data_IF_136077990320
#
_entry.id   IF_136077990320
#
_cell.length_a   1.000
_cell.length_b   1.000
_cell.length_c   1.000
_cell.angle_alpha   90.00
_cell.angle_beta   90.00
_cell.angle_gamma   90.00
#
_symmetry.space_group_name_H-M   'P 1'
#
loop_
_entity.id
_entity.type
_entity.pdbx_description
1 polymer ?
#
# COMPACT_ATOMS: atom_id res chain seq x y z
N UNK A 1 -6.18 4.70 -5.99
CA UNK A 1 -5.72 5.92 -4.92
C UNK A 1 -4.90 4.48 -3.91
N UNK A 2 -3.53 4.48 -4.22
CA UNK A 2 -2.58 3.61 -3.32
C UNK A 2 -1.50 4.90 -3.26
N UNK A 3 -1.72 4.85 -1.47
CA UNK A 3 -0.80 6.04 -0.90
C UNK A 3 0.32 4.85 -1.09
N UNK A 4 1.63 4.63 -2.04
CA UNK A 4 3.10 3.83 -1.78
C UNK A 4 3.77 4.32 -0.27
N UNK A 5 3.85 3.40 0.37
CA UNK A 5 4.52 3.76 1.69
C UNK A 5 6.05 4.32 1.06
N UNK A 6 5.99 5.61 1.88
CA UNK A 6 7.37 6.31 1.48
C UNK A 6 8.50 5.77 1.49
N UNK A 7 9.34 5.10 1.00
CA UNK A 7 10.59 4.30 1.01
C UNK A 7 11.60 5.47 1.80
N UNK A 8 12.03 5.07 3.04
CA UNK A 8 12.85 5.41 3.21
C UNK A 8 13.99 5.56 2.44
N UNK A 9 14.73 6.51 2.13
CA UNK A 9 15.91 6.30 1.41
C UNK A 9 17.20 5.73 1.88
N UNK A 10 18.05 4.81 1.78
CA UNK A 10 19.19 4.94 2.60
C UNK A 10 20.04 6.49 2.52
N UNK A 11 20.17 6.76 3.94
CA UNK A 11 21.54 7.71 3.61
C UNK A 11 22.81 7.64 3.07
N UNK A 12 23.13 8.15 1.93
CA UNK A 12 24.68 7.66 1.32
C UNK A 12 25.88 7.44 2.61
N UNK A 13 26.01 6.94 2.43
CA UNK A 13 27.00 5.74 3.65
C UNK A 13 28.31 7.40 3.53
N UNK A 14 28.68 7.75 4.69
CA UNK A 14 29.30 8.37 4.82
C UNK A 14 30.89 7.88 4.42
N UNK A 15 31.07 8.39 3.15
CA UNK A 15 32.58 7.89 2.98
C UNK A 15 33.65 7.96 4.05
N UNK A 16 34.32 7.22 4.46
CA UNK A 16 35.62 6.79 5.13
C UNK A 16 36.30 8.02 4.58
N UNK A 17 36.97 9.57 5.59
CA UNK A 17 38.10 10.42 5.05
C UNK A 17 39.11 9.62 4.07
N UNK A 18 38.91 10.10 3.22
CA UNK A 18 40.32 10.00 2.27
C UNK A 18 41.44 10.53 3.12
N UNK A 19 42.67 9.95 3.03
CA UNK A 19 44.11 10.43 4.03
C UNK A 19 44.28 11.92 3.69
N UNK A 20 44.81 12.30 4.54
CA UNK A 20 45.37 13.49 4.66
C UNK A 20 46.19 13.98 3.61
N UNK A 21 45.77 14.73 2.65
CA UNK A 21 46.46 15.37 1.80
C UNK A 21 46.20 17.20 2.35
N UNK A 22 46.95 17.00 3.10
CA UNK A 22 47.73 18.27 4.00
C UNK A 22 48.00 19.11 2.08
N UNK A 23 47.36 19.89 2.01
CA UNK A 23 47.25 20.87 1.13
C UNK A 23 47.90 22.62 1.85
N UNK A 24 49.05 22.47 1.38
CA UNK A 24 49.00 24.01 1.94
C UNK A 24 48.77 25.05 1.42
N UNK A 25 47.39 25.31 2.70
CA UNK A 25 46.73 26.53 1.61
C UNK A 25 47.28 27.22 2.46
N UNK A 26 48.60 28.24 1.02
CA UNK A 26 48.42 29.49 1.81
C UNK A 26 47.42 30.49 2.50
N UNK A 27 48.16 30.74 3.98
CA UNK A 27 47.65 30.92 4.89
C UNK A 27 46.80 32.60 4.10
N UNK A 28 46.10 33.12 3.70
CA UNK A 28 45.80 34.26 3.12
C UNK A 28 45.74 35.18 4.77
N UNK A 29 45.62 35.97 5.00
CA UNK A 29 45.31 36.83 5.61
C UNK A 29 43.55 37.04 6.06
N UNK A 30 43.06 36.91 6.98
CA UNK A 30 41.87 37.47 7.30
C UNK A 30 41.40 39.20 6.74
N UNK A 31 40.76 39.22 6.07
CA UNK A 31 40.33 40.78 5.48
C UNK A 31 40.16 41.22 6.98
N UNK A 32 41.06 42.51 7.50
CA UNK A 32 41.02 42.90 8.74
C UNK A 32 39.87 44.16 8.57
N UNK A 33 38.41 43.15 8.60
CA UNK A 33 37.03 44.30 8.53
C UNK A 33 37.27 44.93 9.80
N UNK A 34 36.74 46.36 9.53
CA UNK A 34 36.63 47.20 10.81
C UNK A 34 35.79 46.47 12.15
N UNK A 35 35.38 46.75 12.66
CA UNK A 35 34.09 46.35 13.44
C UNK A 35 32.64 46.82 12.98
N UNK A 36 33.01 48.31 12.77
CA UNK A 36 31.57 48.50 11.63
C UNK A 36 30.96 47.85 10.58
N UNK A 37 32.28 46.87 9.86
CA UNK A 37 32.14 46.55 8.79
C UNK A 37 31.56 45.02 8.89
N UNK A 38 31.70 44.96 9.74
CA UNK A 38 31.51 43.34 10.37
C UNK A 38 29.88 43.38 10.79
N UNK A 39 29.27 44.59 11.71
CA UNK A 39 27.92 44.66 12.06
C UNK A 39 27.11 45.18 10.89
N UNK A 40 27.36 45.79 9.86
CA UNK A 40 27.16 46.21 8.41
C UNK A 40 26.44 44.32 8.06
N UNK A 41 27.58 43.84 8.07
CA UNK A 41 27.41 42.44 7.40
C UNK A 41 26.20 41.54 8.17
N UNK A 42 26.44 41.55 9.58
CA UNK A 42 25.71 40.80 10.18
C UNK A 42 24.17 41.48 9.96
N UNK A 43 23.64 42.59 9.80
CA UNK A 43 22.49 43.21 9.87
C UNK A 43 22.19 42.78 8.44
N UNK A 44 22.97 42.70 7.50
CA UNK A 44 22.74 42.46 6.16
C UNK A 44 21.97 40.74 6.11
N UNK A 45 22.79 40.35 6.59
CA UNK A 45 22.66 38.72 7.13
C UNK A 45 21.24 38.53 7.33
N UNK A 46 21.03 39.06 8.60
CA UNK A 46 19.72 38.89 9.56
C UNK A 46 18.32 39.39 8.56
N UNK A 47 18.55 40.69 7.80
CA UNK A 47 17.75 41.01 6.37
C UNK A 47 17.57 39.91 5.52
N UNK A 48 18.61 39.17 5.08
CA UNK A 48 18.38 38.24 4.03
C UNK A 48 17.87 37.30 4.49
N UNK A 49 18.00 36.44 5.58
CA UNK A 49 17.74 35.49 6.69
C UNK A 49 15.94 35.64 6.64
N UNK A 50 15.96 36.69 7.30
CA UNK A 50 14.04 37.22 7.12
C UNK A 50 12.87 37.26 5.50
N UNK A 51 14.26 37.22 4.81
CA UNK A 51 13.66 37.32 3.39
C UNK A 51 13.35 36.18 2.74
N UNK A 52 14.24 34.97 3.09
CA UNK A 52 13.99 33.88 2.66
C UNK A 52 13.13 33.05 3.86
N UNK A 53 12.87 33.23 4.70
CA UNK A 53 11.67 32.92 5.40
C UNK A 53 10.74 33.54 5.08
N UNK A 54 10.18 34.76 5.08
CA UNK A 54 8.99 34.89 4.25
C UNK A 54 9.20 34.33 2.53
N UNK A 55 9.73 34.37 1.89
CA UNK A 55 10.29 33.65 0.71
C UNK A 55 9.63 32.17 0.63
N UNK A 56 9.67 31.95 1.48
CA UNK A 56 9.15 30.60 1.71
C UNK A 56 7.94 29.81 2.60
N UNK A 57 7.40 30.82 3.35
CA UNK A 57 6.36 30.74 3.91
C UNK A 57 5.31 31.24 2.25
N UNK A 58 5.72 32.29 1.60
CA UNK A 58 5.25 32.85 0.23
C UNK A 58 4.74 31.35 -0.76
N UNK A 59 6.19 30.94 -0.64
CA UNK A 59 6.28 30.17 -1.98
C UNK A 59 5.02 28.36 -1.56
N UNK A 60 5.28 28.51 -0.32
CA UNK A 60 4.02 27.63 0.52
C UNK A 60 2.65 27.68 0.03
N UNK A 61 2.07 28.79 0.75
CA UNK A 61 0.96 29.23 0.35
C UNK A 61 0.57 29.00 -0.80
N UNK A 62 1.14 29.46 -1.97
CA UNK A 62 0.96 29.17 -3.44
C UNK A 62 1.17 28.24 -3.52
N UNK A 63 1.77 26.96 -3.49
CA UNK A 63 1.68 25.87 -4.02
C UNK A 63 0.88 25.04 -2.92
N UNK A 64 0.24 25.33 -1.79
CA UNK A 64 -1.02 24.83 -1.19
C UNK A 64 -2.24 25.58 -2.11
N UNK A 65 -2.54 26.88 -2.21
CA UNK A 65 -3.33 26.98 -3.61
C UNK A 65 -3.74 26.75 -4.54
N UNK A 66 -2.38 26.06 -5.30
CA UNK A 66 -2.57 25.85 -6.32
C UNK A 66 -3.01 24.40 -6.29
N UNK A 67 -2.44 23.61 -5.13
CA UNK A 67 -2.59 21.89 -5.14
C UNK A 67 -4.51 21.99 -5.31
N UNK A 68 -5.23 22.66 -4.22
CA UNK A 68 -6.14 23.00 -3.90
C UNK A 68 -7.25 23.77 -5.24
N UNK A 69 -6.94 24.30 -6.09
CA UNK A 69 -7.14 24.62 -7.31
C UNK A 69 -7.20 23.62 -8.39
N UNK A 70 -6.30 22.70 -8.06
CA UNK A 70 -6.20 21.44 -9.07
C UNK A 70 -6.95 20.07 -8.15
N UNK A 71 -7.56 20.29 -7.01
CA UNK A 71 -8.12 19.11 -6.32
C UNK A 71 -9.45 19.92 -6.97
N UNK A 72 -10.02 21.04 -6.78
CA UNK A 72 -11.66 21.59 -7.35
C UNK A 72 -12.00 21.07 -8.27
N UNK A 73 -10.95 21.08 -9.35
CA UNK A 73 -11.15 20.75 -10.38
C UNK A 73 -11.32 19.55 -11.64
N UNK A 74 -10.61 18.98 -10.37
CA UNK A 74 -10.33 17.18 -11.22
C UNK A 74 -12.13 16.56 -10.81
N UNK A 75 -12.12 16.24 -12.06
CA UNK A 75 -13.82 15.36 -12.03
C UNK A 75 -13.24 13.82 -11.15
N UNK A 76 -14.62 13.52 -10.55
CA UNK A 76 -14.68 12.38 -9.54
C UNK A 76 -13.81 11.14 -10.25
N UNK A 77 -13.36 10.42 -9.45
CA UNK A 77 -12.58 8.88 -10.35
C UNK A 77 -13.48 8.37 -11.03
N UNK A 78 -13.65 7.90 -12.14
CA UNK A 78 -14.08 6.42 -12.75
C UNK A 78 -14.15 5.07 -11.90
N UNK A 79 -15.65 4.83 -11.65
CA UNK A 79 -15.67 3.74 -10.93
C UNK A 79 -15.25 2.52 -11.33
N UNK A 80 -14.88 1.43 -10.80
CA UNK A 80 -13.33 0.47 -10.63
C UNK A 80 -14.68 -0.73 -11.67
N UNK A 81 -16.09 -0.58 -11.35
CA UNK A 81 -17.40 -1.41 -11.18
C UNK A 81 -17.71 -1.15 -12.67
N UNK A 82 -18.74 0.27 -12.77
CA UNK A 82 -19.68 0.46 -14.18
C UNK A 82 -18.56 1.54 -14.94
N UNK A 83 -17.25 2.30 -14.00
CA UNK A 83 -16.47 2.69 -15.21
C UNK A 83 -17.38 4.83 -15.30
N UNK A 84 -18.65 4.88 -14.85
CA UNK A 84 -18.94 6.24 -14.98
C UNK A 84 -17.90 7.09 -13.47
N UNK A 85 -18.33 8.11 -13.44
CA UNK A 85 -17.42 9.30 -13.02
C UNK A 85 -18.01 9.60 -11.47
N UNK A 86 -18.12 8.42 -11.03
CA UNK A 86 -18.15 8.39 -9.13
C UNK A 86 -17.09 7.50 -8.30
N UNK A 87 -17.28 6.97 -6.96
CA UNK A 87 -16.37 6.36 -6.51
C UNK A 87 -17.13 4.85 -6.11
N UNK A 88 -16.58 3.38 -6.28
CA UNK A 88 -16.85 2.91 -6.27
C UNK A 88 -17.72 1.87 -4.97
N UNK A 89 -17.84 2.46 -4.31
CA UNK A 89 -18.57 2.89 -2.97
C UNK A 89 -19.75 3.67 -2.84
N UNK A 90 -19.67 4.55 -3.85
CA UNK A 90 -21.21 5.08 -4.06
C UNK A 90 -21.86 4.60 -5.56
N UNK A 91 -21.19 3.80 -5.84
CA UNK A 91 -21.65 2.95 -7.18
C UNK A 91 -23.23 2.21 -7.23
N UNK A 92 -24.26 3.20 -8.04
CA UNK A 92 -25.99 3.03 -7.38
C UNK A 92 -26.75 1.37 -8.10
N UNK A 93 -25.39 0.69 -8.99
CA UNK A 93 -25.93 -0.35 -10.06
C UNK A 93 -26.52 -1.55 -8.62
N UNK A 94 -27.45 -1.87 -9.16
CA UNK A 94 -27.70 -3.27 -8.52
C UNK A 94 -26.86 -4.64 -7.81
N UNK A 95 -26.92 -4.77 -6.90
CA UNK A 95 -25.58 -6.55 -6.81
C UNK A 95 -25.11 -7.08 -7.73
N UNK A 96 -26.63 -7.71 -8.19
CA UNK A 96 -26.85 -8.54 -8.70
C UNK A 96 -25.98 -8.28 -10.62
N UNK A 97 -26.05 -7.23 -10.74
CA UNK A 97 -25.17 -6.12 -12.05
C UNK A 97 -23.90 -5.79 -11.90
N UNK A 98 -23.71 -5.36 -10.68
CA UNK A 98 -22.05 -5.43 -10.35
C UNK A 98 -21.66 -6.82 -9.54
N UNK A 99 -22.14 -7.83 -9.43
CA UNK A 99 -21.21 -8.82 -9.72
C UNK A 99 -21.50 -9.63 -10.95
N UNK A 100 -22.03 -9.36 -11.75
CA UNK A 100 -21.94 -9.63 -13.04
C UNK A 100 -20.70 -8.77 -13.95
N UNK A 101 -20.63 -7.57 -13.34
CA UNK A 101 -19.56 -6.64 -13.80
C UNK A 101 -18.10 -7.43 -13.72
N UNK A 102 -17.96 -7.77 -12.29
CA UNK A 102 -16.99 -7.76 -11.69
C UNK A 102 -16.46 -9.02 -12.10
N UNK A 103 -17.12 -10.07 -12.24
CA UNK A 103 -16.84 -11.36 -13.00
C UNK A 103 -16.22 -11.32 -14.47
N UNK A 104 -17.13 -10.33 -15.57
CA UNK A 104 -17.01 -9.95 -16.68
C UNK A 104 -15.58 -9.74 -16.83
N UNK A 105 -15.04 -8.91 -16.35
CA UNK A 105 -13.97 -7.93 -16.02
C UNK A 105 -12.79 -8.08 -15.54
N UNK A 106 -13.31 -8.97 -15.14
CA UNK A 106 -11.87 -10.01 -14.20
C UNK A 106 -11.69 -9.16 -12.66
N UNK A 107 -12.59 -8.43 -12.22
CA UNK A 107 -12.31 -7.47 -10.97
C UNK A 107 -11.99 -8.53 -9.80
N UNK A 108 -10.96 -8.40 -8.95
CA UNK A 108 -11.01 -9.00 -7.56
C UNK A 108 -12.58 -8.24 -6.69
N UNK A 109 -13.41 -9.31 -6.13
CA UNK A 109 -14.49 -8.86 -5.41
C UNK A 109 -14.15 -8.13 -3.86
N UNK A 110 -12.93 -8.32 -3.47
CA UNK A 110 -12.05 -8.24 -2.56
C UNK A 110 -11.66 -6.55 -2.56
N UNK A 111 -10.98 -6.10 -3.32
CA UNK A 111 -9.90 -5.32 -3.54
C UNK A 111 -10.22 -3.93 -4.59
N UNK A 112 -11.43 -4.42 -5.09
CA UNK A 112 -11.71 -4.33 -6.68
C UNK A 112 -10.88 -3.25 -7.43
N UNK A 113 -9.52 -4.22 -7.52
CA UNK A 113 -8.39 -3.86 -8.46
C UNK A 113 -8.69 -4.60 -10.04
N UNK A 114 -7.91 -4.39 -11.03
CA UNK A 114 -8.24 -5.13 -12.04
C UNK A 114 -6.78 -5.87 -12.55
N UNK A 115 -6.22 -6.70 -10.96
CA UNK A 115 -4.79 -7.21 -11.07
C UNK A 115 -5.03 -8.51 -11.28
N UNK A 116 -6.00 -9.16 -12.46
CA UNK A 116 -6.39 -10.48 -12.10
C UNK A 116 -5.93 -11.49 -11.64
N UNK A 117 -5.84 -10.94 -10.43
CA UNK A 117 -5.51 -12.13 -8.90
C UNK A 117 -6.93 -12.89 -8.72
N UNK A 118 -6.84 -13.88 -7.90
CA UNK A 118 -8.35 -15.03 -7.65
C UNK A 118 -8.39 -13.70 -5.96
N UNK A 119 -9.55 -14.02 -5.86
CA UNK A 119 -9.78 -13.61 -4.35
C UNK A 119 -8.69 -14.14 -3.15
N UNK A 120 -8.59 -15.41 -3.51
CA UNK A 120 -7.35 -15.94 -2.32
C UNK A 120 -5.95 -15.74 -2.50
N UNK A 121 -5.90 -14.91 -3.65
CA UNK A 121 -4.44 -14.60 -4.14
C UNK A 121 -4.22 -12.61 -3.63
N UNK A 122 -5.52 -12.27 -2.98
CA UNK A 122 -5.75 -10.91 -3.29
C UNK A 122 -4.60 -10.19 -1.74
N UNK A 123 -3.87 -9.29 -2.02
CA UNK A 123 -2.88 -9.08 -1.27
C UNK A 123 -3.40 -7.88 -0.05
N UNK A 124 -4.57 -7.52 0.02
CA UNK A 124 -5.34 -7.09 0.87
C UNK A 124 -6.05 -7.89 2.12
N UNK A 125 -5.63 -8.69 1.59
CA UNK A 125 -6.13 -10.16 2.92
C UNK A 125 -5.53 -10.05 3.79
N UNK A 126 -5.55 -10.21 5.49
CA UNK A 126 -4.98 -10.12 6.60
C UNK A 126 -4.53 -11.59 6.59
N UNK A 127 -5.13 -12.59 6.56
CA UNK A 127 -4.81 -14.22 7.01
C UNK A 127 -5.11 -14.45 5.74
N UNK A 128 -4.26 -14.60 4.26
CA UNK A 128 -4.84 -15.54 3.19
C UNK A 128 -4.37 -16.77 3.77
N UNK A 129 -3.44 -16.68 4.88
CA UNK A 129 -2.92 -18.77 4.93
C UNK A 129 -4.03 -18.93 5.84
N UNK A 130 -5.01 -18.64 6.28
CA UNK A 130 -6.00 -19.77 6.57
C UNK A 130 -7.34 -19.92 5.86
N UNK A 131 -6.77 -19.64 4.72
CA UNK A 131 -7.75 -19.54 3.52
C UNK A 131 -7.54 -21.43 2.53
N UNK A 132 -8.63 -21.91 2.27
CA UNK A 132 -8.20 -23.28 1.37
C UNK A 132 -7.88 -22.84 0.08
N UNK A 133 -6.30 -23.48 0.03
CA UNK A 133 -5.63 -23.75 -1.47
C UNK A 133 -5.80 -24.22 -2.11
N UNK A 134 -6.47 -25.47 -2.10
CA UNK A 134 -7.13 -26.60 -3.16
C UNK A 134 -7.65 -26.30 -4.75
N UNK A 135 -6.98 -26.71 -5.33
CA UNK A 135 -7.48 -26.09 -6.62
C UNK A 135 -8.84 -26.75 -6.68
N UNK A 136 -9.50 -27.43 -6.04
CA UNK A 136 -10.87 -27.83 -6.61
C UNK A 136 -11.78 -26.08 -6.31
N UNK A 137 -10.89 -25.53 -4.50
CA UNK A 137 -11.52 -24.79 -4.30
C UNK A 137 -11.98 -23.35 -4.65
N UNK A 138 -10.46 -23.12 -5.27
CA UNK A 138 -10.19 -21.61 -5.86
C UNK A 138 -10.40 -21.47 -7.02
N UNK A 139 -11.57 -22.35 -7.53
CA UNK A 139 -11.58 -22.08 -9.52
C UNK A 139 -13.45 -21.29 -9.30
N UNK A 140 -14.36 -21.11 -8.38
CA UNK A 140 -15.13 -20.66 -8.39
C UNK A 140 -15.50 -19.36 -7.29
N UNK A 141 -14.52 -18.87 -7.37
CA UNK A 141 -14.69 -17.42 -6.35
C UNK A 141 -15.34 -17.53 -5.02
N UNK A 142 -15.31 -19.31 -4.48
CA UNK A 142 -15.86 -19.38 -3.05
C UNK A 142 -14.61 -19.63 -2.69
N UNK A 143 -14.30 -19.02 -1.60
CA UNK A 143 -12.85 -19.12 -0.68
C UNK A 143 -13.84 -19.42 0.58
N UNK A 144 -13.00 -20.31 1.44
CA UNK A 144 -13.31 -20.65 2.52
C UNK A 144 -12.08 -21.29 3.49
N UNK A 145 -12.21 -21.37 5.12
CA UNK A 145 -11.05 -21.15 5.58
C UNK A 145 -10.83 -22.65 5.50
N UNK A 146 -9.27 -23.03 5.74
CA UNK A 146 -8.66 -24.53 5.34
C UNK A 146 -9.54 -25.60 5.69
N UNK A 147 -10.24 -25.67 7.09
CA UNK A 147 -10.51 -26.18 8.24
C UNK A 147 -12.23 -26.61 8.00
N UNK A 148 -12.93 -26.12 7.49
CA UNK A 148 -14.27 -25.91 6.72
C UNK A 148 -14.30 -26.53 5.30
N UNK A 149 -13.31 -26.98 5.01
CA UNK A 149 -12.96 -27.57 3.16
C UNK A 149 -13.23 -28.90 3.79
N UNK A 150 -14.76 -29.34 2.99
CA UNK A 150 -14.92 -30.66 2.56
C UNK A 150 -13.84 -31.85 1.68
N UNK A 151 -12.77 -31.23 1.20
CA UNK A 151 -11.87 -32.30 0.69
C UNK A 151 -10.88 -31.88 2.07
N UNK A 152 -10.31 -31.85 3.07
CA UNK A 152 -9.55 -31.90 3.97
C UNK A 152 -10.43 -32.64 5.08
N UNK A 153 -11.20 -33.29 5.03
CA UNK A 153 -11.93 -34.07 5.99
C UNK A 153 -10.97 -35.24 6.10
N UNK A 154 -10.24 -35.85 6.85
CA UNK A 154 -9.42 -36.75 7.37
C UNK A 154 -9.93 -38.16 6.77
N UNK A 155 -9.38 -38.79 5.82
CA UNK A 155 -9.73 -40.33 5.62
C UNK A 155 -9.74 -40.96 6.93
N UNK A 156 -10.33 -40.89 8.42
CA UNK A 156 -10.45 -41.64 9.28
C UNK A 156 -10.96 -42.73 8.40
N UNK A 157 -9.82 -43.42 8.39
CA UNK A 157 -9.38 -45.00 8.04
C UNK A 157 -10.60 -45.77 9.29
N UNK A 158 -11.13 -46.70 8.36
CA UNK A 158 -12.70 -47.06 8.71
C UNK A 158 -11.88 -48.38 9.23
N UNK A 159 -10.97 -48.25 10.40
CA UNK A 159 -11.44 -49.29 11.64
C UNK A 159 -12.60 -50.28 11.28
N UNK A 160 -12.79 -50.77 10.69
CA UNK A 160 -13.94 -52.01 10.61
C UNK A 160 -13.25 -52.84 11.63
N UNK A 161 -14.11 -53.23 12.59
CA UNK A 161 -14.15 -54.34 13.26
C UNK A 161 -14.67 -55.23 12.45
N UNK A 162 -13.85 -56.50 11.70
CA UNK A 162 -14.25 -57.76 11.40
C UNK A 162 -14.56 -58.57 12.64
N UNK A 163 -16.03 -59.01 12.35
CA UNK A 163 -16.71 -60.52 12.50
C UNK A 163 -16.81 -61.04 14.22
N UNK A 164 -17.85 -61.90 13.88
CA UNK A 164 -18.24 -62.91 14.77
C UNK A 164 -18.83 -62.81 15.78
N UNK A 165 -19.94 -63.19 16.26
CA UNK A 165 -20.71 -64.42 16.27
C UNK A 165 -21.77 -64.95 16.70
N UNK A 166 -23.09 -65.04 16.07
CA UNK A 166 -23.39 -66.20 15.56
C UNK A 166 -25.03 -66.30 16.80
N UNK A 167 -25.98 -67.17 16.24
CA UNK A 167 -27.13 -67.54 16.51
C UNK A 167 -28.23 -67.49 17.41
N UNK A 168 -29.51 -67.47 16.87
CA UNK A 168 -30.23 -68.14 16.49
C UNK A 168 -31.57 -67.76 15.99
N UNK A 169 -32.34 -68.59 14.99
CA UNK A 169 -33.27 -68.76 14.50
C UNK A 169 -34.35 -68.93 16.19
N UNK A 170 -35.63 -68.34 16.11
CA UNK A 170 -36.97 -69.10 16.99
C UNK A 170 -38.01 -68.19 16.35
N UNK A 171 -38.82 -69.07 16.21
CA UNK A 171 -40.33 -68.93 16.02
C UNK A 171 -41.31 -68.33 17.03
N UNK A 172 -42.40 -67.01 16.78
CA UNK A 172 -43.68 -67.66 16.71
C UNK A 172 -44.06 -66.33 15.78
#
# INVERSE_FOLDING_TARGET
>A
MHCLPKQKTPYPAINKPPHLFKSKRSKRPAPAFTAQETEEMMQEAKRMATTYQCKELLDAAKHHQQKEKLLASKPPPKCTICQQQHYASECKLPLEEKMKLIKQRHICHICLTRDKHTPINCKTLRFPQHLCSYKHCGKSYTFHHATICPFTAPTTTNMSPAESTGHDEILD
#
